data_IF_825885283537
#
_entry.id   IF_825885283537
#
_cell.length_a   1.000
_cell.length_b   1.000
_cell.length_c   1.000
_cell.angle_alpha   90.00
_cell.angle_beta   90.00
_cell.angle_gamma   90.00
#
_symmetry.space_group_name_H-M   'P 1'
#
loop_
_entity.id
_entity.type
_entity.pdbx_description
1 polymer ?
#
# COMPACT_ATOMS: atom_id res chain seq x y z
N UNK A 1 -5.71 5.40 -12.69
CA UNK A 1 -7.24 5.69 -12.95
C UNK A 1 -7.67 4.82 -11.69
N UNK A 2 -7.50 4.64 -10.20
CA UNK A 2 -8.01 3.72 -9.19
C UNK A 2 -7.94 5.13 -7.92
N UNK A 3 -9.08 5.22 -7.81
CA UNK A 3 -9.53 6.25 -6.82
C UNK A 3 -11.24 6.22 -6.79
N UNK A 4 -11.89 5.62 -5.38
CA UNK A 4 -12.94 5.63 -5.58
C UNK A 4 -13.51 7.23 -5.11
N UNK A 5 -14.78 7.98 -5.55
CA UNK A 5 -14.91 9.30 -5.25
C UNK A 5 -16.21 8.46 -4.33
N UNK A 6 -16.00 9.34 -2.72
CA UNK A 6 -17.11 9.11 -2.12
C UNK A 6 -17.35 10.74 -1.63
N UNK A 7 -18.29 11.26 -2.59
CA UNK A 7 -18.99 12.53 -2.07
C UNK A 7 -18.37 13.84 -3.15
N UNK A 8 -17.22 14.69 -2.01
CA UNK A 8 -16.44 15.22 -2.64
C UNK A 8 -15.22 14.73 -1.92
N UNK A 9 -14.78 13.42 -1.54
CA UNK A 9 -13.73 12.98 -1.37
C UNK A 9 -13.06 11.47 -2.64
N UNK A 10 -11.70 11.98 -2.65
CA UNK A 10 -11.46 10.35 -3.37
C UNK A 10 -10.58 10.08 -2.30
N UNK A 11 -11.37 8.29 -2.67
CA UNK A 11 -10.58 7.75 -1.50
C UNK A 11 -9.53 6.81 -2.26
N UNK A 12 -8.58 7.16 -1.48
CA UNK A 12 -6.77 6.14 -1.96
C UNK A 12 -6.56 5.56 -0.70
N UNK A 13 -6.34 4.38 -1.13
CA UNK A 13 -5.48 3.63 -0.02
C UNK A 13 -3.37 3.76 -0.48
N UNK A 14 -3.50 4.29 0.92
CA UNK A 14 -2.06 5.18 0.76
C UNK A 14 -1.20 4.80 1.99
N UNK A 15 -0.31 3.43 2.19
CA UNK A 15 0.67 3.50 3.30
C UNK A 15 1.84 3.62 3.23
N UNK A 16 2.53 4.57 4.17
CA UNK A 16 3.29 5.36 4.45
C UNK A 16 4.19 4.31 6.23
N UNK A 17 5.82 3.76 5.86
CA UNK A 17 6.35 3.57 6.73
C UNK A 17 7.61 4.33 6.77
N UNK A 18 7.61 5.32 8.11
CA UNK A 18 8.94 6.08 8.38
C UNK A 18 8.84 6.45 9.72
N UNK A 19 9.74 5.88 10.25
CA UNK A 19 11.19 5.03 9.84
C UNK A 19 10.85 3.95 9.23
N UNK A 20 11.50 3.51 7.97
CA UNK A 20 11.99 2.39 7.84
C UNK A 20 12.96 1.33 8.43
N UNK A 21 12.62 0.28 8.62
CA UNK A 21 13.59 -0.60 9.70
C UNK A 21 13.85 -1.83 8.89
N UNK A 22 15.05 -2.95 8.83
CA UNK A 22 15.58 -3.99 8.42
C UNK A 22 13.78 -4.39 8.71
N UNK A 23 13.48 -4.56 9.96
CA UNK A 23 12.11 -5.53 9.98
C UNK A 23 10.75 -5.09 8.95
N UNK A 24 10.60 -3.98 8.58
CA UNK A 24 9.84 -3.53 6.96
C UNK A 24 10.13 -4.38 6.12
N UNK A 25 11.72 -5.24 6.13
CA UNK A 25 11.37 -6.06 4.60
C UNK A 25 10.30 -6.95 4.29
N UNK A 26 9.69 -7.00 3.55
CA UNK A 26 8.95 -7.59 3.45
C UNK A 26 7.89 -7.86 2.02
N UNK A 27 6.72 -8.95 2.04
CA UNK A 27 5.73 -8.87 1.31
C UNK A 27 5.09 -8.02 1.91
N UNK A 28 4.29 -6.78 1.49
CA UNK A 28 2.64 -6.60 1.60
C UNK A 28 2.03 -6.59 0.40
N UNK A 29 0.67 -6.41 0.90
CA UNK A 29 -0.49 -6.85 0.24
C UNK A 29 -1.79 -5.27 0.85
N UNK A 30 -1.89 -5.27 -0.44
CA UNK A 30 -2.84 -4.08 -0.32
C UNK A 30 -4.60 -5.18 -0.93
N UNK A 31 -5.41 -4.95 0.18
CA UNK A 31 -6.84 -5.75 -0.34
C UNK A 31 -7.63 -4.70 -0.37
N UNK A 32 -8.43 -4.29 -1.60
CA UNK A 32 -9.86 -3.81 -1.99
C UNK A 32 -10.76 -4.46 -2.29
N UNK A 33 -11.82 -4.31 -0.24
CA UNK A 33 -12.88 -5.39 -0.78
C UNK A 33 -14.17 -4.32 -1.43
N UNK A 34 -15.25 -4.83 -1.93
CA UNK A 34 -16.57 -4.23 -1.96
C UNK A 34 -17.63 -5.30 -2.17
N UNK A 35 -19.01 -4.77 -2.45
CA UNK A 35 -19.88 -5.84 -2.60
C UNK A 35 -20.44 -6.81 -3.95
N UNK A 36 -19.11 -6.77 -4.32
CA UNK A 36 -18.93 -7.43 -5.96
C UNK A 36 -17.58 -8.05 -6.25
N UNK A 37 -16.65 -7.54 -5.85
CA UNK A 37 -15.24 -8.04 -5.94
C UNK A 37 -14.48 -7.61 -4.55
N UNK A 38 -13.25 -8.58 -5.40
CA UNK A 38 -12.08 -8.75 -3.87
C UNK A 38 -11.03 -8.28 -5.43
N UNK A 39 -10.29 -6.95 -4.85
CA UNK A 39 -8.97 -6.76 -5.55
C UNK A 39 -7.66 -7.39 -5.04
N UNK A 40 -6.98 -7.45 -4.97
CA UNK A 40 -5.35 -8.13 -4.01
C UNK A 40 -4.39 -7.39 -5.09
N UNK A 41 -3.40 -6.58 -4.41
CA UNK A 41 -2.30 -5.98 -5.18
C UNK A 41 -1.42 -6.16 -4.04
N UNK A 42 -0.20 -7.19 -4.23
CA UNK A 42 0.98 -7.34 -3.34
C UNK A 42 2.23 -6.73 -4.21
N UNK A 43 3.11 -6.37 -3.31
CA UNK A 43 4.65 -5.85 -3.88
C UNK A 43 5.53 -6.26 -2.60
N UNK A 44 6.68 -6.46 -3.04
CA UNK A 44 7.77 -7.06 -2.17
C UNK A 44 8.72 -5.42 -2.20
N UNK A 45 9.37 -5.69 -0.62
CA UNK A 45 9.74 -4.50 0.03
C UNK A 45 11.38 -5.30 -0.06
N UNK A 46 12.39 -4.66 -0.43
CA UNK A 46 13.78 -4.92 0.82
C UNK A 46 14.12 -3.41 1.30
N UNK A 47 15.09 -4.17 2.63
CA UNK A 47 15.56 -2.94 3.03
C UNK A 47 16.76 -2.60 2.62
N UNK A 48 17.28 -1.20 2.05
CA UNK A 48 18.59 -1.30 1.47
C UNK A 48 19.69 -0.30 2.14
N UNK A 49 20.57 -0.21 2.71
CA UNK A 49 20.93 0.98 3.92
C UNK A 49 21.74 1.28 2.22
N UNK A 50 21.67 2.49 2.37
CA UNK A 50 22.02 3.76 1.72
C UNK A 50 23.06 3.97 2.48
N UNK A 51 24.45 3.84 2.11
CA UNK A 51 25.32 4.47 3.04
C UNK A 51 25.71 5.52 2.02
N UNK A 52 25.88 6.77 2.30
CA UNK A 52 26.01 7.88 2.18
C UNK A 52 27.70 8.24 1.77
#
# INVERSE_FOLDING_TARGET
VHEWPIGNDTMKSKMEIDPATQKDAGYYECQADNQYAVDRRGFRTDYVMISY
#
